data_IF_140279601894
#
_entry.id   IF_140279601894
#
_cell.length_a   1.000
_cell.length_b   1.000
_cell.length_c   1.000
_cell.angle_alpha   90.00
_cell.angle_beta   90.00
_cell.angle_gamma   90.00
#
_symmetry.space_group_name_H-M   'P 1'
#
loop_
_entity.id
_entity.type
_entity.pdbx_description
1 polymer ?
#
# COMPACT_ATOMS: atom_id res chain seq x y z
N UNK A 1 2.17 55.99 4.90
CA UNK A 1 2.49 54.75 3.75
C UNK A 1 3.93 53.84 3.67
N UNK A 2 3.65 52.40 4.42
CA UNK A 2 4.53 51.29 5.05
C UNK A 2 3.92 50.61 5.68
N UNK A 3 2.74 49.66 5.05
CA UNK A 3 2.26 48.30 5.50
C UNK A 3 1.86 47.52 4.10
N UNK A 4 2.78 47.46 2.66
CA UNK A 4 2.32 46.53 2.39
C UNK A 4 3.19 45.09 1.49
N UNK A 5 4.87 45.29 2.43
CA UNK A 5 5.34 44.61 1.95
C UNK A 5 5.60 43.08 2.84
N UNK A 6 4.79 42.81 4.15
CA UNK A 6 4.91 41.63 5.08
C UNK A 6 4.10 40.69 4.68
N UNK A 7 2.82 40.55 4.15
CA UNK A 7 2.15 39.63 3.67
C UNK A 7 2.77 39.00 2.92
N UNK A 8 3.01 39.05 1.51
CA UNK A 8 3.30 38.82 0.82
C UNK A 8 5.04 37.48 0.71
N UNK A 9 5.46 37.83 1.81
CA UNK A 9 7.02 37.53 2.40
C UNK A 9 6.28 35.96 3.25
N UNK A 10 5.37 36.00 4.07
CA UNK A 10 4.90 34.80 4.64
C UNK A 10 4.07 33.49 3.98
N UNK A 11 3.31 33.89 3.04
CA UNK A 11 2.88 32.69 2.03
C UNK A 11 3.86 32.23 1.41
N UNK A 12 4.76 32.93 0.74
CA UNK A 12 5.99 32.24 0.00
C UNK A 12 6.67 31.05 0.80
N UNK A 13 6.72 31.01 2.18
CA UNK A 13 7.72 30.38 3.24
C UNK A 13 6.73 29.29 3.33
N UNK A 14 5.40 29.23 3.16
CA UNK A 14 4.40 28.20 3.44
C UNK A 14 4.10 26.86 2.54
N UNK A 15 4.39 27.58 1.04
CA UNK A 15 5.22 26.40 0.05
C UNK A 15 6.13 25.84 0.43
N UNK A 16 6.84 25.89 0.81
CA UNK A 16 8.05 25.06 0.39
C UNK A 16 8.53 23.66 1.67
N UNK A 17 6.74 23.59 2.24
CA UNK A 17 7.03 22.68 3.29
C UNK A 17 6.20 21.10 3.01
N UNK A 18 6.13 20.87 1.73
CA UNK A 18 5.39 19.98 1.14
C UNK A 18 6.18 18.92 0.71
N UNK A 19 7.62 18.83 1.23
CA UNK A 19 8.51 17.68 1.26
C UNK A 19 7.89 16.54 1.80
N UNK A 20 7.53 15.44 0.82
CA UNK A 20 7.07 14.11 1.18
C UNK A 20 8.06 13.65 2.28
N UNK A 21 7.79 13.45 3.44
CA UNK A 21 8.60 13.16 4.72
C UNK A 21 8.80 11.64 4.69
N UNK A 22 10.01 11.40 4.51
CA UNK A 22 10.45 10.08 4.60
C UNK A 22 9.77 9.73 6.34
N UNK A 23 9.24 8.11 5.86
CA UNK A 23 8.89 7.62 7.26
C UNK A 23 9.92 7.46 8.29
N UNK A 24 9.55 7.54 9.72
CA UNK A 24 10.31 7.41 10.56
C UNK A 24 10.82 6.22 10.78
N UNK A 25 12.11 5.75 11.08
CA UNK A 25 12.94 4.50 10.91
C UNK A 25 12.75 4.39 10.16
N UNK A 26 12.67 5.12 8.28
CA UNK A 26 13.29 4.55 6.75
C UNK A 26 14.98 4.61 6.88
N UNK A 27 15.23 3.45 6.48
CA UNK A 27 17.32 3.34 6.28
C UNK A 27 17.11 2.52 4.50
N UNK A 28 18.53 2.46 4.22
CA UNK A 28 18.57 1.56 2.93
C UNK A 28 19.43 0.96 3.45
N UNK A 29 19.54 -0.19 3.17
CA UNK A 29 20.49 -1.35 3.68
C UNK A 29 21.26 -1.60 2.52
N UNK A 30 21.93 -1.92 2.88
CA UNK A 30 23.73 -2.17 1.44
C UNK A 30 22.61 -2.93 0.10
N UNK A 31 23.22 -2.84 -0.71
CA UNK A 31 22.61 -3.65 -2.26
C UNK A 31 23.16 -4.82 -2.24
N UNK A 32 24.45 -4.99 -1.38
CA UNK A 32 24.66 -6.61 -1.45
C UNK A 32 24.10 -7.43 -0.36
N UNK A 33 23.37 -6.84 0.79
CA UNK A 33 22.41 -7.91 1.51
C UNK A 33 21.27 -8.80 0.88
N UNK A 34 21.21 -10.06 1.37
CA UNK A 34 20.56 -10.88 0.99
C UNK A 34 19.17 -10.20 0.63
N UNK A 35 18.39 -9.74 1.79
CA UNK A 35 17.06 -8.87 1.83
C UNK A 35 16.93 -7.90 0.79
N UNK A 36 17.77 -6.65 0.92
CA UNK A 36 17.98 -5.89 -0.24
C UNK A 36 17.87 -6.43 -1.58
N UNK A 37 18.38 -7.82 -2.02
CA UNK A 37 18.31 -8.34 -3.37
C UNK A 37 17.30 -9.26 -3.33
N UNK A 38 16.63 -9.47 -2.53
CA UNK A 38 15.53 -10.47 -2.54
C UNK A 38 14.11 -9.41 -2.91
N UNK A 39 14.39 -8.20 -1.83
CA UNK A 39 13.08 -7.05 -2.20
C UNK A 39 13.23 -6.70 -3.60
N UNK A 40 14.72 -6.32 -4.13
CA UNK A 40 14.77 -5.64 -4.87
C UNK A 40 13.95 -6.64 -6.49
N UNK A 41 14.04 -8.19 -6.24
CA UNK A 41 14.02 -9.19 -7.05
C UNK A 41 12.06 -9.10 -6.85
N UNK A 42 11.61 -9.09 -6.03
CA UNK A 42 10.23 -9.63 -5.95
C UNK A 42 9.43 -7.93 -6.38
N UNK A 43 10.11 -7.07 -5.93
CA UNK A 43 9.37 -5.62 -6.72
C UNK A 43 9.89 -5.55 -8.30
N UNK A 44 11.07 -5.96 -8.78
CA UNK A 44 11.19 -5.91 -10.18
C UNK A 44 10.00 -7.23 -10.79
N UNK A 45 9.96 -7.87 -10.57
CA UNK A 45 8.53 -9.41 -10.85
C UNK A 45 7.96 -8.31 -11.12
N UNK A 46 7.13 -7.88 -10.05
CA UNK A 46 5.94 -7.46 -9.71
C UNK A 46 5.79 -6.28 -10.33
N UNK A 47 6.73 -5.08 -10.90
CA UNK A 47 6.17 -4.04 -11.66
C UNK A 47 6.17 -4.54 -12.79
N UNK A 48 7.06 -5.53 -13.56
CA UNK A 48 7.25 -6.17 -14.97
C UNK A 48 6.02 -6.73 -15.08
N UNK A 49 5.17 -7.91 -14.05
CA UNK A 49 3.64 -8.20 -14.00
C UNK A 49 2.63 -7.58 -14.15
N UNK A 50 2.54 -6.12 -13.66
CA UNK A 50 1.70 -5.12 -13.88
C UNK A 50 2.52 -4.13 -15.28
N UNK A 51 2.84 -4.30 -15.87
CA UNK A 51 3.33 -3.97 -16.71
C UNK A 51 3.53 -2.30 -16.57
N UNK A 52 4.36 -2.02 -16.00
CA UNK A 52 5.09 -1.01 -16.04
C UNK A 52 6.76 -0.93 -15.83
N UNK A 53 7.15 0.08 -15.71
CA UNK A 53 9.04 0.29 -16.13
C UNK A 53 9.33 -0.04 -14.43
N UNK A 54 9.94 -1.58 -14.21
CA UNK A 54 10.58 -1.91 -13.01
C UNK A 54 11.69 -0.74 -12.40
N UNK A 55 12.05 0.03 -13.06
CA UNK A 55 13.27 1.25 -13.20
C UNK A 55 13.14 2.36 -12.50
N UNK A 56 11.69 2.44 -12.64
CA UNK A 56 10.81 3.88 -11.85
C UNK A 56 11.17 3.43 -10.86
N UNK A 57 10.99 1.94 -10.03
CA UNK A 57 10.98 2.01 -8.54
C UNK A 57 11.77 1.91 -7.76
N UNK A 58 11.58 2.68 -6.86
CA UNK A 58 12.96 2.76 -5.62
C UNK A 58 12.33 1.63 -4.33
N UNK A 59 12.67 1.30 -3.19
CA UNK A 59 12.54 0.85 -1.76
C UNK A 59 13.60 1.52 -0.77
N UNK A 60 12.73 2.06 -0.08
CA UNK A 60 13.57 1.47 1.57
C UNK A 60 13.01 0.78 2.17
N UNK A 61 13.68 0.41 3.57
CA UNK A 61 13.29 0.00 4.78
C UNK A 61 12.41 0.54 5.67
N UNK A 62 12.09 0.20 6.67
CA UNK A 62 11.47 0.60 7.99
C UNK A 62 11.96 -0.19 9.16
N UNK A 63 12.51 0.51 10.37
CA UNK A 63 12.94 -0.56 11.22
C UNK A 63 11.90 -0.93 11.94
N UNK A 64 11.31 -1.93 11.83
CA UNK A 64 9.72 -1.77 12.93
C UNK A 64 9.67 -3.34 12.51
N UNK A 65 8.68 -4.20 13.49
CA UNK A 65 8.91 -5.55 13.92
C UNK A 65 7.66 -5.66 12.89
N UNK A 66 6.57 -5.28 12.73
CA UNK A 66 5.04 -4.67 12.17
C UNK A 66 5.23 -5.78 10.77
N UNK A 67 4.01 -6.41 10.04
CA UNK A 67 4.44 -6.49 8.95
C UNK A 67 3.35 -5.71 8.35
N UNK A 68 4.33 -4.88 7.31
CA UNK A 68 3.71 -3.75 6.67
C UNK A 68 4.80 -3.36 5.57
N UNK A 69 3.97 -2.87 4.19
CA UNK A 69 4.02 -1.92 3.19
C UNK A 69 3.65 -0.77 2.74
N UNK A 70 4.28 -0.08 2.30
CA UNK A 70 3.46 1.22 1.60
C UNK A 70 4.08 1.60 0.65
N UNK A 71 3.32 2.33 -0.22
CA UNK A 71 3.53 3.25 -1.27
C UNK A 71 3.56 4.63 -1.49
N UNK A 72 4.61 5.35 -1.70
CA UNK A 72 4.38 7.22 -2.09
C UNK A 72 4.40 7.75 -3.90
N UNK A 73 3.86 8.86 -3.78
CA UNK A 73 3.54 9.10 -5.02
C UNK A 73 4.55 9.19 -6.18
N UNK A 74 6.10 8.99 -5.32
CA UNK A 74 7.02 8.93 -6.72
C UNK A 74 7.44 7.51 -6.61
N UNK A 75 6.92 5.95 -6.90
CA UNK A 75 7.16 5.16 -7.12
C UNK A 75 8.39 4.59 -6.06
N UNK A 76 8.34 4.97 -5.00
CA UNK A 76 8.87 4.75 -4.00
C UNK A 76 7.89 4.10 -2.66
N UNK A 77 8.81 2.42 -2.48
CA UNK A 77 8.27 1.74 -1.78
C UNK A 77 8.98 1.54 -0.20
N UNK A 78 8.06 1.55 0.77
CA UNK A 78 8.94 1.16 2.23
C UNK A 78 8.01 -0.29 2.80
N UNK A 79 9.43 -1.20 2.97
CA UNK A 79 9.03 -2.33 3.74
C UNK A 79 9.37 -2.56 4.86
N UNK A 80 8.68 -2.97 5.90
CA UNK A 80 9.15 -2.97 7.22
C UNK A 80 9.81 -4.50 7.33
N UNK A 81 10.81 -4.21 8.08
CA UNK A 81 11.76 -5.59 9.24
C UNK A 81 10.93 -6.57 9.58
N UNK A 82 9.78 -6.74 9.59
CA UNK A 82 8.91 -7.44 10.06
C UNK A 82 8.01 -8.29 8.30
N UNK A 83 7.77 -7.49 7.56
CA UNK A 83 7.49 -8.07 6.64
C UNK A 83 8.50 -8.64 5.93
N UNK A 84 9.66 -8.11 5.73
CA UNK A 84 10.77 -9.30 4.62
C UNK A 84 11.36 -9.90 5.58
N UNK A 85 11.00 -10.26 6.82
CA UNK A 85 10.82 -11.57 7.49
C UNK A 85 10.02 -12.87 7.20
N UNK A 86 8.86 -12.35 6.43
CA UNK A 86 7.66 -13.24 6.07
C UNK A 86 8.25 -14.28 4.92
N UNK A 87 7.56 -15.56 4.59
CA UNK A 87 7.96 -15.70 3.61
C UNK A 87 7.82 -15.29 1.60
N UNK A 88 8.10 -15.95 1.14
CA UNK A 88 8.18 -15.23 -0.15
C UNK A 88 6.52 -14.85 -0.48
N UNK A 89 5.58 -15.99 -0.27
CA UNK A 89 4.51 -15.78 -1.21
C UNK A 89 3.60 -14.58 -0.01
N UNK A 90 4.46 -14.50 1.09
CA UNK A 90 3.25 -13.18 1.93
C UNK A 90 3.86 -11.99 1.28
N UNK A 91 5.28 -11.56 1.32
CA UNK A 91 5.79 -10.53 0.66
C UNK A 91 5.67 -10.60 -0.37
N UNK A 92 5.50 -11.43 -1.72
CA UNK A 92 4.76 -11.43 -2.99
C UNK A 92 3.79 -10.36 -2.98
N UNK A 93 2.85 -11.06 -2.55
CA UNK A 93 1.35 -10.78 -1.73
C UNK A 93 1.29 -9.25 -1.93
N UNK A 94 1.86 -8.56 -0.68
CA UNK A 94 1.96 -7.40 -0.52
C UNK A 94 2.99 -6.39 -1.13
N UNK A 95 3.92 -6.94 -1.84
CA UNK A 95 4.53 -6.09 -2.82
C UNK A 95 3.66 -5.75 -4.36
N UNK A 96 2.60 -7.24 -4.65
CA UNK A 96 1.72 -6.68 -5.81
C UNK A 96 0.50 -5.76 -5.16
N UNK A 97 -0.02 -5.64 -4.18
CA UNK A 97 -1.01 -4.97 -4.03
C UNK A 97 -0.44 -3.31 -3.60
N UNK A 98 1.05 -3.06 -2.90
CA UNK A 98 1.75 -1.89 -3.49
C UNK A 98 1.72 -1.63 -4.50
N UNK A 99 2.12 -2.28 -5.12
CA UNK A 99 2.37 -2.03 -6.88
C UNK A 99 1.32 -1.64 -7.48
N UNK A 100 0.42 -2.44 -7.04
CA UNK A 100 -1.22 -2.11 -7.73
C UNK A 100 -1.43 -0.53 -7.52
N UNK A 101 -1.44 -0.13 -6.53
CA UNK A 101 -1.83 1.43 -5.33
C UNK A 101 -0.85 2.15 -6.58
N UNK A 102 0.37 1.72 -6.89
CA UNK A 102 0.66 2.80 -7.76
C UNK A 102 0.24 2.88 -9.47
N UNK A 103 0.46 1.70 -10.25
CA UNK A 103 -0.16 1.38 -11.26
C UNK A 103 -1.25 1.78 -11.47
N UNK A 104 -2.29 1.96 -10.85
CA UNK A 104 -3.72 2.47 -10.47
C UNK A 104 -3.91 4.27 -10.44
N UNK A 105 -2.73 4.68 -10.14
CA UNK A 105 -2.42 6.00 -9.30
C UNK A 105 -3.26 6.34 -8.17
N UNK A 106 -3.74 5.59 -7.31
CA UNK A 106 -4.07 5.52 -6.29
C UNK A 106 -3.85 6.63 -4.95
N UNK A 107 -2.86 6.30 -4.57
CA UNK A 107 -1.85 7.32 -3.79
C UNK A 107 -2.16 9.18 -4.38
N UNK A 108 -1.85 8.99 -5.15
CA UNK A 108 -2.11 10.96 -6.30
C UNK A 108 -3.23 11.14 -6.04
N UNK A 109 -4.18 10.64 -6.38
CA UNK A 109 -5.58 10.40 -6.70
C UNK A 109 -6.18 11.16 -4.99
N UNK A 110 -5.92 10.18 -4.10
CA UNK A 110 -6.29 10.50 -2.68
C UNK A 110 -5.62 11.85 -2.33
N UNK A 111 -4.48 12.34 -2.56
CA UNK A 111 -4.16 13.48 -2.65
C UNK A 111 -4.97 14.22 -3.06
N UNK A 112 -5.24 14.81 -4.30
CA UNK A 112 -5.53 15.26 -5.30
C UNK A 112 -7.05 15.66 -4.51
N UNK A 113 -7.73 14.63 -4.28
CA UNK A 113 -9.00 14.78 -3.74
C UNK A 113 -9.00 15.87 -2.42
N UNK A 114 -8.00 15.11 -1.55
CA UNK A 114 -8.23 16.03 0.11
C UNK A 114 -7.67 17.18 -0.19
N UNK A 115 -7.11 17.85 -1.13
CA UNK A 115 -6.60 18.98 -1.55
C UNK A 115 -7.55 19.91 -1.60
N UNK A 116 -8.40 19.27 -2.81
CA UNK A 116 -9.29 19.79 -3.51
C UNK A 116 -10.63 20.24 -2.65
N UNK A 117 -10.71 19.48 -1.68
CA UNK A 117 -11.91 19.20 -0.76
C UNK A 117 -11.22 20.67 0.32
N UNK A 118 -10.06 20.52 0.25
CA UNK A 118 -9.84 21.63 2.34
C UNK A 118 -9.95 22.79 0.78
N UNK A 119 -8.79 23.35 -0.32
CA UNK A 119 -9.56 24.41 -1.22
C UNK A 119 -10.96 24.84 -1.05
N UNK A 120 -11.99 23.80 -1.70
CA UNK A 120 -12.98 24.53 -1.59
C UNK A 120 -13.97 24.80 -0.12
N UNK A 121 -13.78 24.02 0.88
CA UNK A 121 -13.98 24.14 2.05
C UNK A 121 -13.41 25.69 2.93
N UNK A 122 -11.70 25.69 2.46
CA UNK A 122 -11.20 27.09 2.69
C UNK A 122 -11.95 28.51 1.88
N UNK A 123 -12.12 28.04 0.65
CA UNK A 123 -13.27 29.46 -0.38
C UNK A 123 -14.67 29.51 0.31
N UNK A 124 -15.33 28.11 0.52
CA UNK A 124 -17.09 28.86 1.41
C UNK A 124 -16.65 29.37 2.68
N UNK A 125 -15.88 29.43 3.32
CA UNK A 125 -15.32 29.44 4.19
C UNK A 125 -15.06 31.13 4.83
N UNK A 126 -14.44 31.42 3.30
CA UNK A 126 -14.16 32.82 3.62
C UNK A 126 -15.55 34.14 3.36
N UNK A 127 -16.67 33.13 2.28
CA UNK A 127 -17.93 33.79 2.31
C UNK A 127 -18.52 33.31 3.49
N UNK A 128 -19.19 32.31 4.47
CA UNK A 128 -19.44 31.58 5.43
C UNK A 128 -18.87 31.60 6.90
N UNK A 129 -18.64 31.76 7.68
CA UNK A 129 -17.95 32.09 9.01
C UNK A 129 -18.12 30.55 9.63
N UNK A 130 -17.13 29.89 10.35
CA UNK A 130 -16.98 28.51 10.11
C UNK A 130 -17.01 27.43 9.48
N UNK A 131 -17.73 27.73 8.37
CA UNK A 131 -17.85 26.62 7.34
C UNK A 131 -16.39 25.91 6.60
N UNK A 132 -15.06 26.73 6.88
CA UNK A 132 -14.05 25.65 6.49
C UNK A 132 -14.07 24.80 7.99
N UNK A 133 -14.14 24.70 9.43
CA UNK A 133 -13.94 24.00 9.67
C UNK A 133 -14.73 22.46 9.25
N UNK A 134 -15.81 22.44 8.34
CA UNK A 134 -16.30 21.22 8.16
C UNK A 134 -14.86 20.18 7.10
N UNK A 135 -13.76 20.71 6.59
CA UNK A 135 -13.17 20.14 6.25
C UNK A 135 -12.32 19.45 7.13
N UNK A 136 -12.63 19.47 8.69
CA UNK A 136 -11.51 18.60 9.39
C UNK A 136 -12.72 17.69 9.91
N UNK A 137 -14.07 17.65 9.30
CA UNK A 137 -14.65 16.20 9.80
C UNK A 137 -15.10 15.58 8.24
N UNK A 138 -15.44 16.44 7.09
CA UNK A 138 -15.82 15.97 5.52
C UNK A 138 -15.17 15.43 5.04
N UNK A 139 -13.57 15.83 4.80
CA UNK A 139 -12.91 15.57 4.15
C UNK A 139 -12.36 13.90 4.63
N UNK A 140 -11.87 14.00 5.77
CA UNK A 140 -11.49 12.28 6.01
C UNK A 140 -12.40 11.21 5.95
N UNK A 141 -13.62 11.65 5.98
CA UNK A 141 -14.75 10.83 5.78
C UNK A 141 -14.93 10.45 4.19
N UNK A 142 -14.75 11.70 3.35
CA UNK A 142 -15.08 11.45 1.65
C UNK A 142 -13.19 10.37 1.24
N UNK A 143 -12.24 10.79 1.81
CA UNK A 143 -10.87 10.29 1.74
C UNK A 143 -11.00 9.05 1.63
N UNK A 144 -11.48 8.90 3.05
CA UNK A 144 -11.80 7.11 3.65
C UNK A 144 -12.62 6.33 3.06
N UNK A 145 -13.56 7.03 2.73
CA UNK A 145 -14.62 6.06 1.79
C UNK A 145 -14.48 5.76 0.48
N UNK A 146 -13.47 6.84 -0.28
CA UNK A 146 -12.84 6.93 -1.67
C UNK A 146 -11.62 5.97 -1.57
N UNK A 147 -10.68 5.65 -0.38
CA UNK A 147 -9.94 4.99 -0.28
C UNK A 147 -10.02 3.28 -0.17
N UNK A 148 -11.32 2.91 0.94
CA UNK A 148 -11.80 1.69 0.87
C UNK A 148 -12.02 1.08 -1.29
N UNK A 149 -12.85 2.23 -1.38
CA UNK A 149 -12.72 1.46 -2.63
C UNK A 149 -11.84 1.64 -3.98
N UNK A 150 -10.43 1.94 -3.41
CA UNK A 150 -9.27 1.86 -4.15
C UNK A 150 -8.99 0.61 -3.24
N UNK A 151 -8.79 -0.07 -1.82
CA UNK A 151 -8.35 -0.92 -1.54
C UNK A 151 -8.83 -2.24 -2.45
N UNK A 152 -10.07 -2.15 -2.70
CA UNK A 152 -10.71 -3.58 -3.47
C UNK A 152 -10.17 -3.80 -4.84
N UNK A 153 -10.04 -2.82 -5.54
CA UNK A 153 -9.52 -2.18 -6.88
C UNK A 153 -7.98 -2.92 -6.71
N UNK A 154 -7.19 -2.65 -5.52
CA UNK A 154 -6.01 -2.63 -5.14
C UNK A 154 -5.62 -4.33 -5.43
N UNK A 155 -6.47 -5.08 -4.00
CA UNK A 155 -6.73 -6.54 -4.57
C UNK A 155 -6.94 -7.03 -5.69
N UNK A 156 -7.96 -6.93 -6.21
CA UNK A 156 -7.85 -7.43 -7.67
C UNK A 156 -7.21 -7.04 -8.18
N UNK A 157 -6.41 -6.14 -8.52
CA UNK A 157 -4.84 -5.80 -9.42
C UNK A 157 -4.26 -6.73 -8.56
N UNK A 158 -3.82 -6.77 -7.60
CA UNK A 158 -3.13 -7.62 -6.97
C UNK A 158 -2.83 -9.49 -7.51
N UNK A 159 -4.06 -9.46 -7.61
CA UNK A 159 -4.60 -11.08 -7.81
C UNK A 159 -3.86 -11.49 -9.37
N UNK A 160 -4.09 -10.53 -10.22
CA UNK A 160 -3.89 -10.37 -11.73
C UNK A 160 -2.07 -10.11 -11.77
N UNK A 161 -1.40 -9.48 -10.70
CA UNK A 161 0.15 -8.86 -10.58
C UNK A 161 0.53 -10.87 -10.15
N UNK A 162 -0.10 -11.13 -8.98
CA UNK A 162 0.53 -12.46 -8.57
C UNK A 162 -0.03 -13.32 -9.68
N UNK A 163 -0.58 -13.68 -10.61
CA UNK A 163 -0.91 -14.42 -11.55
C UNK A 163 0.18 -14.38 -12.58
N UNK A 164 0.26 -13.21 -13.06
CA UNK A 164 1.17 -13.18 -13.96
C UNK A 164 2.67 -13.60 -13.65
N UNK A 165 2.90 -13.25 -11.98
CA UNK A 165 4.02 -13.79 -11.48
C UNK A 165 4.15 -15.53 -11.33
N UNK A 166 3.37 -15.66 -11.71
CA UNK A 166 2.71 -17.26 -11.81
C UNK A 166 2.76 -18.04 -10.76
N UNK A 167 2.17 -17.35 -9.24
CA UNK A 167 1.64 -17.68 -8.09
C UNK A 167 0.43 -18.95 -8.52
N UNK A 168 0.13 -19.63 -8.08
CA UNK A 168 -0.62 -20.91 -8.13
C UNK A 168 -2.07 -20.51 -8.09
N UNK A 169 -2.01 -20.15 -7.07
CA UNK A 169 -3.38 -19.67 -6.02
C UNK A 169 -3.03 -18.28 -5.89
N UNK A 170 -3.29 -17.16 -6.62
CA UNK A 170 -2.78 -15.92 -6.07
C UNK A 170 -3.93 -15.09 -5.03
N UNK A 171 -5.08 -15.77 -5.27
CA UNK A 171 -6.55 -14.58 -4.12
C UNK A 171 -6.16 -15.55 -3.20
N UNK A 172 -5.53 -17.08 -2.65
CA UNK A 172 -5.12 -17.74 -1.46
C UNK A 172 -4.24 -17.03 -0.92
N UNK A 173 -3.23 -16.69 -2.04
CA UNK A 173 -1.87 -15.91 -1.47
C UNK A 173 -2.02 -14.75 -0.81
N UNK A 174 -3.10 -13.68 -1.33
CA UNK A 174 -3.28 -12.40 -0.82
C UNK A 174 -4.17 -12.63 0.27
N UNK A 175 -5.13 -13.35 0.18
CA UNK A 175 -5.85 -13.38 1.39
C UNK A 175 -5.60 -14.00 2.48
N UNK A 176 -4.20 -15.24 2.68
CA UNK A 176 -3.27 -15.45 3.68
C UNK A 176 -2.33 -14.33 4.42
N UNK A 177 -1.96 -13.29 3.51
CA UNK A 177 -1.01 -11.79 3.37
C UNK A 177 -1.87 -11.13 4.28
N UNK A 178 -3.44 -10.65 3.86
CA UNK A 178 -4.12 -10.27 4.81
C UNK A 178 -4.07 -10.29 5.70
N UNK A 179 -4.45 -11.90 5.97
CA UNK A 179 -4.73 -12.14 7.40
C UNK A 179 -3.45 -12.13 7.85
N UNK A 180 -2.24 -12.43 7.67
CA UNK A 180 -0.64 -12.38 8.17
C UNK A 180 -0.63 -10.99 8.69
N UNK A 181 -0.84 -10.09 8.57
CA UNK A 181 -1.07 -8.58 8.60
C UNK A 181 -1.91 -8.70 9.53
N UNK A 182 -3.21 -8.66 9.79
CA UNK A 182 -4.39 -8.54 10.82
C UNK A 182 -3.62 -9.12 12.21
N UNK A 183 -2.97 -10.50 11.72
CA UNK A 183 -2.28 -10.71 13.24
C UNK A 183 -0.89 -10.25 13.51
N UNK A 184 -0.28 -9.21 12.90
CA UNK A 184 0.62 -8.76 13.45
C UNK A 184 0.48 -7.40 14.16
N UNK A 185 -0.74 -7.26 13.41
CA UNK A 185 -0.92 -5.47 14.04
C UNK A 185 -1.65 -5.44 15.50
N UNK A 186 -1.07 -4.85 15.84
CA UNK A 186 -1.74 -5.07 17.66
C UNK A 186 -3.26 -4.01 17.90
N UNK A 187 -4.44 -4.86 18.28
CA UNK A 187 -5.77 -4.47 18.58
C UNK A 187 -5.67 -3.28 19.37
N UNK A 188 -5.07 -2.49 19.11
CA UNK A 188 -5.23 -1.19 20.39
C UNK A 188 -6.68 -0.24 19.67
N UNK A 189 -6.90 -0.44 18.53
CA UNK A 189 -7.65 -0.01 17.48
C UNK A 189 -9.65 -0.38 17.42
N UNK A 190 -9.68 -1.06 18.63
CA UNK A 190 -11.31 -1.86 18.86
C UNK A 190 -11.79 -0.40 19.20
N UNK A 191 -12.53 0.52 18.94
CA UNK A 191 -13.66 1.59 19.30
C UNK A 191 -14.50 2.29 18.01
N UNK A 192 -14.67 3.37 18.54
CA UNK A 192 -14.66 4.70 17.63
C UNK A 192 -14.01 4.53 16.31
N UNK A 193 -12.89 4.52 16.65
CA UNK A 193 -11.64 4.71 15.33
C UNK A 193 -11.72 3.41 14.43
N UNK A 194 -12.20 2.25 15.05
CA UNK A 194 -12.66 1.13 13.58
C UNK A 194 -13.43 1.41 12.95
N UNK A 195 -14.69 2.32 13.32
CA UNK A 195 -15.51 2.87 12.12
C UNK A 195 -15.07 3.92 11.04
N UNK A 196 -14.27 4.15 11.77
CA UNK A 196 -13.71 5.45 10.94
C UNK A 196 -12.10 4.65 10.27
N UNK A 197 -11.75 3.57 10.33
CA UNK A 197 -10.35 2.98 9.54
C UNK A 197 -10.96 3.46 8.35
N UNK A 198 -9.44 4.20 7.66
CA UNK A 198 -9.41 4.48 6.38
C UNK A 198 -9.34 3.08 5.29
N UNK A 199 -9.38 1.68 5.91
CA UNK A 199 -9.42 0.69 4.74
C UNK A 199 -10.68 -0.47 5.26
N UNK A 200 -11.03 -0.58 4.29
CA UNK A 200 -12.33 -2.09 4.62
C UNK A 200 -12.04 -2.92 5.34
N UNK A 201 -12.87 -3.37 6.29
CA UNK A 201 -12.76 -4.52 7.16
C UNK A 201 -11.93 -5.94 6.27
N UNK A 202 -10.99 -6.14 7.15
CA UNK A 202 -10.53 -7.97 6.54
C UNK A 202 -11.51 -8.74 6.42
N UNK A 203 -12.76 -8.56 6.62
CA UNK A 203 -13.52 -9.51 5.96
C UNK A 203 -14.68 -9.30 4.95
N UNK A 204 -13.93 -7.67 4.17
CA UNK A 204 -14.80 -7.36 3.31
C UNK A 204 -13.88 -7.55 2.33
N UNK A 205 -12.59 -7.29 2.52
CA UNK A 205 -12.01 -7.68 1.83
C UNK A 205 -11.65 -9.16 1.21
N UNK A 206 -11.26 -9.93 2.46
CA UNK A 206 -11.54 -11.67 2.37
C UNK A 206 -12.47 -12.17 0.75
N UNK A 207 -13.98 -11.42 1.49
CA UNK A 207 -15.13 -11.63 0.97
C UNK A 207 -15.01 -11.54 -0.27
N UNK A 208 -14.48 -10.52 -0.43
CA UNK A 208 -14.11 -9.93 -2.24
C UNK A 208 -13.34 -10.59 -3.17
N UNK A 209 -12.39 -11.40 -2.63
CA UNK A 209 -11.36 -12.46 -3.15
C UNK A 209 -12.33 -13.55 -2.76
N UNK A 210 -13.04 -14.09 -2.97
CA UNK A 210 -13.69 -15.10 -2.78
C UNK A 210 -14.45 -15.33 -4.37
N UNK A 211 -14.68 -16.56 -5.56
CA UNK A 211 -13.90 -17.75 -4.47
C UNK A 211 -12.68 -18.30 -4.47
N UNK A 212 -11.99 -18.41 -3.67
CA UNK A 212 -10.93 -18.43 -3.61
C UNK A 212 -9.91 -19.89 -3.84
N UNK A 213 -9.12 -20.04 -4.63
CA UNK A 213 -8.73 -21.06 -5.26
C UNK A 213 -8.75 -22.33 -4.44
N UNK A 214 -8.57 -24.23 -5.24
CA UNK A 214 -8.68 -24.93 -4.30
C UNK A 214 -7.32 -24.99 -3.83
N UNK A 215 -6.84 -25.53 -2.44
CA UNK A 215 -5.66 -26.11 -2.33
C UNK A 215 -5.19 -27.06 -3.54
N UNK A 216 -3.77 -26.43 -3.88
CA UNK A 216 -2.84 -27.01 -4.87
C UNK A 216 -2.65 -28.71 -4.65
N UNK A 217 -3.16 -29.58 -4.78
CA UNK A 217 -3.31 -30.77 -4.55
C UNK A 217 -1.58 -31.38 -5.10
N UNK A 218 -0.85 -31.68 -3.60
CA UNK A 218 0.82 -32.15 -3.82
C UNK A 218 0.93 -32.58 -5.04
N UNK A 219 1.55 -32.45 -5.97
CA UNK A 219 2.01 -32.81 -6.71
C UNK A 219 2.53 -34.49 -6.36
N UNK A 220 1.80 -35.69 -6.79
CA UNK A 220 2.40 -36.75 -6.90
C UNK A 220 3.89 -36.82 -7.55
N UNK A 221 5.03 -37.51 -6.33
CA UNK A 221 6.24 -37.83 -6.44
C UNK A 221 6.08 -38.86 -7.62
N UNK A 222 6.72 -38.63 -8.74
CA UNK A 222 6.58 -39.55 -9.55
C UNK A 222 8.00 -40.82 -8.73
N UNK A 223 7.81 -41.58 -7.88
CA UNK A 223 8.18 -42.81 -7.15
C UNK A 223 8.93 -43.93 -8.47
N UNK A 224 10.21 -43.62 -8.96
CA UNK A 224 10.58 -43.91 -9.89
C UNK A 224 10.73 -45.36 -9.56
N UNK A 225 9.69 -46.76 -10.59
CA UNK A 225 9.31 -47.93 -10.51
C UNK A 225 10.82 -48.15 -11.04
N UNK A 226 11.60 -48.59 -10.01
CA UNK A 226 13.04 -49.79 -10.91
C UNK A 226 12.46 -51.16 -10.74
N UNK A 227 12.51 -51.97 -12.25
CA UNK A 227 12.34 -52.61 -12.28
C UNK A 227 13.37 -53.51 -11.82
N UNK A 228 13.15 -54.84 -10.86
CA UNK A 228 14.52 -55.32 -10.76
C UNK A 228 14.33 -56.38 -12.41
N UNK A 229 16.08 -56.35 -12.90
CA UNK A 229 16.21 -56.97 -13.82
C UNK A 229 17.16 -58.08 -13.10
N UNK A 230 15.71 -59.42 -13.93
CA UNK A 230 16.36 -61.16 -14.01
C UNK A 230 17.76 -61.00 -14.61
#
# INVERSE_FOLDING_TARGET
>A
MWIRGSVTALAATLLLAACASTPEGSYYASPVEPATIRMSHILYRAASAAGDDPQRYGFAFIKSPTVAAYSDEDATFYFTDGLVRQPDPVVEALVAHEVAHEVMGHVGTRRKLSLSLTAGFSAIGLLVPGAGLLDFVVNPLVVRAFGRHQELQADQKAVEILRAMGQPAPRRTLAHALETIANHTPREREGLEGLLAPHPSLDDRLAALTPLEGSAKPAANPVARTKPSR
#
